data_IF_514464631201
#
_entry.id   IF_514464631201
#
_cell.length_a   1.000
_cell.length_b   1.000
_cell.length_c   1.000
_cell.angle_alpha   90.00
_cell.angle_beta   90.00
_cell.angle_gamma   90.00
#
_symmetry.space_group_name_H-M   'P 1'
#
loop_
_entity.id
_entity.type
_entity.pdbx_description
1 polymer ?
#
# COMPACT_ATOMS: atom_id res chain seq x y z
N UNK A 1 -0.71 -15.67 -0.80
CA UNK A 1 -0.07 -15.12 -0.89
C UNK A 1 1.00 -14.87 -1.98
N UNK A 2 0.85 -13.58 -2.55
CA UNK A 2 1.59 -13.39 -3.63
C UNK A 2 2.94 -13.31 -3.55
N UNK A 3 4.37 -13.58 -4.59
CA UNK A 3 5.71 -13.96 -4.46
C UNK A 3 6.46 -12.89 -3.20
N UNK A 4 5.69 -11.80 -4.36
CA UNK A 4 6.33 -9.87 -4.06
C UNK A 4 6.19 -10.07 -2.10
N UNK A 5 4.59 -10.16 -1.65
CA UNK A 5 4.36 -10.12 -0.49
C UNK A 5 4.75 -11.09 0.28
N UNK A 6 5.01 -12.34 -0.08
CA UNK A 6 5.66 -13.22 0.74
C UNK A 6 7.59 -12.86 1.41
N UNK A 7 8.60 -12.60 -0.06
CA UNK A 7 9.61 -11.79 -0.01
C UNK A 7 9.44 -10.39 1.00
N UNK A 8 8.72 -9.50 0.79
CA UNK A 8 8.11 -8.44 1.70
C UNK A 8 8.23 -8.59 3.41
N UNK A 9 7.17 -9.90 3.79
CA UNK A 9 7.39 -10.35 4.81
C UNK A 9 8.47 -11.12 5.57
N UNK A 10 9.02 -11.50 4.53
CA UNK A 10 10.48 -12.58 5.36
C UNK A 10 11.81 -11.22 5.74
N UNK A 11 11.50 -10.62 5.28
CA UNK A 11 12.67 -8.87 5.64
C UNK A 11 12.21 -7.50 5.99
N UNK A 12 11.00 -8.11 6.75
CA UNK A 12 10.62 -6.91 7.33
C UNK A 12 11.30 -6.73 8.77
N UNK A 13 11.64 -5.16 9.03
CA UNK A 13 12.44 -4.86 10.15
C UNK A 13 11.87 -5.34 11.50
N UNK A 14 12.21 -5.89 12.30
CA UNK A 14 11.43 -6.77 13.30
C UNK A 14 11.32 -5.66 14.70
N UNK A 15 11.69 -4.46 14.66
CA UNK A 15 12.42 -3.62 15.23
C UNK A 15 11.15 -2.55 15.27
N UNK A 16 10.20 -2.46 14.14
CA UNK A 16 8.74 -2.35 14.02
C UNK A 16 7.55 -2.99 14.18
N UNK A 17 7.00 -2.42 14.61
CA UNK A 17 5.12 -3.53 15.12
C UNK A 17 3.50 -3.32 13.97
N UNK A 18 3.92 -2.15 13.61
CA UNK A 18 3.10 -1.85 12.77
C UNK A 18 3.34 -2.19 11.30
N UNK A 19 2.29 -3.15 10.70
CA UNK A 19 1.66 -3.53 9.40
C UNK A 19 0.56 -2.82 8.77
N UNK A 20 0.54 -2.04 7.53
CA UNK A 20 -0.30 -1.80 6.89
C UNK A 20 -0.56 -1.82 5.86
N UNK A 21 -1.90 -2.10 5.47
CA UNK A 21 -2.36 -1.95 4.21
C UNK A 21 -3.25 -1.33 3.64
N UNK A 22 -3.42 -0.72 2.84
CA UNK A 22 -3.89 0.63 2.40
C UNK A 22 -4.76 0.48 0.79
N UNK A 23 -6.28 -0.06 0.55
CA UNK A 23 -6.83 -0.89 -0.48
C UNK A 23 -6.98 -2.46 0.05
N UNK A 24 -8.02 -2.68 0.59
CA UNK A 24 -8.28 -4.15 1.59
C UNK A 24 -8.97 -4.93 0.53
N UNK A 25 -10.58 -4.09 -0.14
CA UNK A 25 -11.55 -4.62 -0.82
C UNK A 25 -11.77 -5.83 -0.05
N UNK A 26 -11.72 -7.51 -0.45
CA UNK A 26 -12.24 -8.64 0.15
C UNK A 26 -11.23 -9.24 1.02
N UNK A 27 -9.96 -8.43 1.43
CA UNK A 27 -9.17 -9.00 2.72
C UNK A 27 -8.19 -9.86 2.57
N UNK A 28 -8.29 -9.99 1.51
CA UNK A 28 -7.37 -11.81 0.60
C UNK A 28 -5.62 -11.03 1.33
N UNK A 29 -5.55 -10.57 0.76
CA UNK A 29 -4.05 -9.95 0.90
C UNK A 29 -3.68 -9.44 2.19
N UNK A 30 -4.00 -8.77 2.96
CA UNK A 30 -3.82 -8.88 4.21
C UNK A 30 -4.12 -9.97 5.42
N UNK A 31 -5.53 -10.73 5.25
CA UNK A 31 -5.28 -11.95 5.17
C UNK A 31 -4.01 -12.42 5.39
N UNK A 32 -3.58 -13.07 4.67
CA UNK A 32 -2.66 -13.80 4.00
C UNK A 32 -1.27 -13.14 4.49
N UNK A 33 -1.25 -11.32 4.80
CA UNK A 33 0.13 -11.12 5.08
C UNK A 33 -0.47 -11.33 7.11
N UNK A 34 -1.18 -11.41 7.46
CA UNK A 34 -1.53 -11.44 9.01
C UNK A 34 -1.51 -12.81 9.49
N UNK A 35 -1.68 -14.23 8.89
CA UNK A 35 -1.20 -15.14 8.84
C UNK A 35 0.48 -16.22 8.50
N UNK A 36 0.91 -15.08 7.90
CA UNK A 36 2.21 -15.23 8.05
C UNK A 36 2.99 -14.31 8.85
N UNK A 37 2.61 -14.16 10.24
CA UNK A 37 3.14 -13.14 11.09
C UNK A 37 2.64 -13.84 12.43
N UNK A 38 3.70 -13.81 13.56
CA UNK A 38 3.53 -14.22 14.71
C UNK A 38 2.30 -12.94 15.69
N UNK A 39 1.51 -13.61 15.87
CA UNK A 39 0.20 -13.09 16.41
C UNK A 39 0.66 -11.99 17.34
N UNK A 40 1.22 -12.31 18.15
CA UNK A 40 1.53 -11.45 19.44
C UNK A 40 2.39 -10.29 18.92
N UNK A 41 3.46 -10.23 18.34
CA UNK A 41 4.48 -9.71 17.60
C UNK A 41 4.13 -8.36 16.67
N UNK A 42 3.21 -8.74 16.12
CA UNK A 42 2.49 -7.13 15.07
C UNK A 42 1.31 -7.19 15.13
N UNK A 43 1.17 -5.52 14.86
CA UNK A 43 -0.25 -5.33 14.75
C UNK A 43 -0.46 -5.04 13.46
N UNK A 44 -1.86 -5.43 12.75
CA UNK A 44 -1.93 -5.46 11.42
C UNK A 44 -3.57 -4.58 11.21
N UNK A 45 -3.44 -3.64 10.33
CA UNK A 45 -3.96 -2.54 10.27
C UNK A 45 -4.74 -2.46 8.52
N UNK A 46 -6.11 -2.54 8.43
CA UNK A 46 -6.79 -2.45 6.94
C UNK A 46 -7.23 -1.07 6.58
N UNK A 47 -7.33 -0.57 5.70
CA UNK A 47 -7.53 0.92 5.53
C UNK A 47 -8.57 0.55 4.17
N UNK A 48 -9.75 0.82 4.47
CA UNK A 48 -10.73 0.95 3.05
C UNK A 48 -11.39 1.93 3.26
N UNK A 49 -12.26 2.25 2.40
CA UNK A 49 -13.67 2.79 1.99
C UNK A 49 -14.95 1.34 2.09
N UNK A 50 -14.21 0.67 1.73
CA UNK A 50 -15.28 -0.61 0.87
C UNK A 50 -16.57 -0.20 0.19
N UNK A 51 -16.32 1.17 -0.45
CA UNK A 51 -17.19 1.59 -1.19
C UNK A 51 -16.73 1.65 -2.80
N UNK A 52 -14.92 1.02 -3.08
CA UNK A 52 -14.78 1.43 -4.11
C UNK A 52 -13.69 2.20 -4.61
N UNK A 53 -13.24 2.30 -5.48
CA UNK A 53 -12.26 3.91 -6.02
C UNK A 53 -13.38 5.04 -5.99
N UNK A 54 -12.36 5.88 -5.17
CA UNK A 54 -12.98 7.77 -5.10
C UNK A 54 -13.16 8.40 -6.49
N UNK A 55 -12.59 7.90 -7.67
CA UNK A 55 -12.76 8.28 -8.55
C UNK A 55 -12.32 7.24 -9.83
N UNK A 56 -12.78 7.91 -10.95
CA UNK A 56 -12.44 6.98 -12.30
C UNK A 56 -10.69 6.65 -12.56
N UNK A 57 -10.49 5.41 -12.42
CA UNK A 57 -8.93 5.34 -12.85
C UNK A 57 -8.51 5.18 -14.53
N UNK A 58 -8.04 6.41 -14.81
CA UNK A 58 -7.84 6.78 -16.33
C UNK A 58 -7.01 5.89 -16.89
N UNK A 59 -7.66 5.49 -17.96
CA UNK A 59 -6.79 4.41 -18.87
C UNK A 59 -7.05 3.05 -18.55
N UNK A 60 -8.61 2.98 -17.55
CA UNK A 60 -8.92 1.38 -17.19
C UNK A 60 -10.13 1.50 -17.66
N UNK A 61 -10.39 0.27 -17.68
CA UNK A 61 -12.09 -0.15 -17.64
C UNK A 61 -13.09 0.31 -16.21
N UNK A 62 -11.64 0.84 -14.78
CA UNK A 62 -12.43 0.40 -14.02
C UNK A 62 -12.76 2.25 -12.86
N UNK A 63 -14.11 2.38 -13.36
CA UNK A 63 -14.97 3.60 -12.78
C UNK A 63 -15.02 3.81 -11.38
N UNK A 64 -15.28 4.97 -10.88
CA UNK A 64 -15.27 4.95 -9.71
C UNK A 64 -16.51 3.93 -9.01
N UNK A 65 -16.29 3.99 -7.84
CA UNK A 65 -17.06 2.73 -7.14
C UNK A 65 -16.46 0.74 -7.68
N UNK A 66 -15.98 1.07 -8.26
CA UNK A 66 -15.26 -0.56 -9.07
C UNK A 66 -14.40 -0.95 -8.08
N UNK A 67 -14.53 -2.22 -7.64
CA UNK A 67 -13.82 -2.87 -6.15
C UNK A 67 -14.67 -2.91 -5.19
N UNK A 68 -16.14 -1.84 -5.19
CA UNK A 68 -16.95 -1.76 -4.05
C UNK A 68 -16.79 -3.39 -3.30
N UNK A 69 -17.38 -3.45 -2.16
CA UNK A 69 -17.94 -4.39 -1.39
C UNK A 69 -18.99 -4.53 -0.88
N UNK A 70 -19.61 -3.10 -1.65
CA UNK A 70 -21.11 -2.68 -0.87
C UNK A 70 -21.29 -1.83 0.71
N UNK A 71 -19.73 -1.65 1.16
CA UNK A 71 -19.63 -1.14 2.34
C UNK A 71 -19.25 -1.91 3.56
N UNK A 72 -18.86 -3.94 3.40
CA UNK A 72 -19.04 -4.69 3.97
C UNK A 72 -17.19 -5.30 4.56
N UNK A 73 -16.79 -5.03 5.70
CA UNK A 73 -15.82 -5.09 6.07
C UNK A 73 -15.55 -6.81 6.25
N UNK A 74 -14.44 -7.38 5.56
CA UNK A 74 -14.09 -8.61 6.16
C UNK A 74 -13.55 -8.63 7.66
N UNK A 75 -14.71 -10.08 8.02
CA UNK A 75 -14.19 -10.75 9.10
C UNK A 75 -12.25 -11.57 9.13
N UNK A 76 -11.38 -10.98 10.15
CA UNK A 76 -10.36 -11.33 9.91
C UNK A 76 -9.56 -11.43 11.02
N UNK A 77 -9.22 -12.20 11.56
CA UNK A 77 -9.00 -12.35 13.10
C UNK A 77 -7.41 -11.34 13.55
N UNK A 78 -6.93 -10.97 14.86
CA UNK A 78 -5.82 -10.31 14.67
C UNK A 78 -5.74 -9.06 13.75
N UNK A 79 -6.52 -8.63 12.67
CA UNK A 79 -6.58 -7.27 11.80
C UNK A 79 -7.81 -6.15 12.42
N UNK A 80 -7.10 -4.72 12.53
CA UNK A 80 -8.02 -4.01 12.97
C UNK A 80 -8.49 -2.88 11.65
N UNK A 81 -9.24 -2.75 11.00
CA UNK A 81 -9.92 -2.21 10.11
C UNK A 81 -10.47 -0.41 10.42
N UNK A 82 -10.28 0.24 9.47
CA UNK A 82 -10.32 1.62 9.52
C UNK A 82 -11.49 1.74 8.31
N UNK A 83 -12.46 1.73 8.85
CA UNK A 83 -13.19 2.37 7.12
C UNK A 83 -13.46 3.21 7.09
N UNK A 84 -13.21 3.98 6.02
CA UNK A 84 -13.66 5.36 5.44
C UNK A 84 -12.56 5.67 4.40
N UNK A 85 -12.92 7.02 4.35
CA UNK A 85 -11.90 7.85 3.10
C UNK A 85 -10.60 7.54 3.82
N UNK A 86 -9.37 8.14 3.04
CA UNK A 86 -7.94 7.89 3.30
C UNK A 86 -7.87 9.31 4.51
N UNK A 87 -8.54 10.33 3.79
CA UNK A 87 -8.25 11.15 4.60
C UNK A 87 -8.76 11.68 5.87
N UNK A 88 -9.69 10.49 6.01
CA UNK A 88 -10.52 10.68 7.43
C UNK A 88 -9.97 9.46 8.14
N UNK A 89 -9.29 8.43 7.21
CA UNK A 89 -8.93 7.27 8.63
C UNK A 89 -7.38 7.36 9.14
N UNK A 90 -6.33 7.82 8.04
CA UNK A 90 -4.96 8.29 8.79
C UNK A 90 -5.37 9.00 10.34
N UNK A 91 -5.87 10.20 9.99
CA UNK A 91 -5.94 11.40 11.66
C UNK A 91 -6.34 10.20 12.11
N UNK A 92 -7.08 8.78 12.53
CA UNK A 92 -7.39 8.10 13.33
C UNK A 92 -6.35 7.24 14.14
N UNK A 93 -5.84 6.87 12.91
CA UNK A 93 -4.84 6.12 12.79
C UNK A 93 -3.64 6.52 13.68
N UNK A 94 -3.43 8.27 13.39
CA UNK A 94 -2.45 8.69 14.14
C UNK A 94 -1.95 8.89 15.47
N UNK A 95 -3.59 8.36 15.94
CA UNK A 95 -3.34 8.71 17.55
C UNK A 95 -2.68 7.58 18.28
N UNK A 96 -2.57 6.56 17.55
CA UNK A 96 -2.00 5.26 18.06
C UNK A 96 -0.65 4.93 17.15
N UNK A 97 -0.11 5.33 16.23
CA UNK A 97 0.33 5.27 15.32
C UNK A 97 2.24 5.35 15.71
N UNK A 98 3.22 4.54 15.48
CA UNK A 98 3.98 4.03 15.46
C UNK A 98 4.71 3.54 14.29
N UNK A 99 6.22 4.06 14.24
CA UNK A 99 7.04 3.49 13.31
C UNK A 99 6.53 2.09 12.46
N UNK A 100 6.51 2.42 11.10
CA UNK A 100 5.68 1.41 10.52
C UNK A 100 7.25 0.34 9.83
N UNK A 101 6.58 -1.03 10.09
CA UNK A 101 7.66 -2.13 9.64
C UNK A 101 6.93 -2.27 7.87
N UNK A 102 5.87 -3.15 7.63
CA UNK A 102 5.77 -2.87 6.18
C UNK A 102 4.16 -2.28 5.86
N UNK A 103 4.48 -1.27 5.30
CA UNK A 103 3.19 -0.56 4.28
C UNK A 103 3.06 -1.16 2.87
N UNK A 104 1.52 -1.71 2.62
CA UNK A 104 1.09 -2.50 1.51
C UNK A 104 0.37 -1.08 1.00
N UNK A 105 0.75 -0.45 -0.61
CA UNK A 105 -0.21 -0.05 -1.26
C UNK A 105 -0.79 -0.51 -2.11
N UNK A 106 -1.60 -0.57 -2.21
CA UNK A 106 -2.82 -1.88 -2.98
C UNK A 106 -3.95 -0.45 -3.68
N UNK A 107 -3.82 0.86 -3.38
CA UNK A 107 -4.82 1.27 -3.50
C UNK A 107 -5.38 2.38 -5.06
N UNK A 108 -4.35 2.00 -6.15
CA UNK A 108 -4.40 2.00 -7.74
C UNK A 108 -4.10 3.17 -8.29
N UNK A 109 -4.41 4.67 -7.21
CA UNK A 109 -5.07 5.66 -7.74
C UNK A 109 -3.75 6.66 -7.02
N UNK A 110 -3.75 7.59 -8.08
CA UNK A 110 -2.54 8.79 -8.16
C UNK A 110 -2.89 9.32 -6.69
N UNK A 111 -4.05 9.62 -6.50
CA UNK A 111 -4.65 10.87 -5.17
C UNK A 111 -4.50 9.78 -4.30
N UNK A 112 -5.31 8.46 -4.18
CA UNK A 112 -5.14 7.54 -2.73
C UNK A 112 -3.78 7.74 -2.31
N UNK A 113 -2.77 7.10 -2.89
CA UNK A 113 -1.14 7.00 -2.89
C UNK A 113 -0.63 8.66 -2.49
N UNK A 114 -1.18 9.75 -2.61
CA UNK A 114 -0.51 10.78 -1.98
C UNK A 114 -1.33 10.82 -0.78
N UNK A 115 -2.32 10.69 -0.34
CA UNK A 115 -2.83 10.48 0.81
C UNK A 115 -1.84 9.67 2.05
N UNK A 116 -2.15 8.11 1.35
CA UNK A 116 -1.48 7.47 2.24
C UNK A 116 -0.01 7.98 2.21
N UNK A 117 1.34 8.22 1.50
CA UNK A 117 2.75 8.65 1.82
C UNK A 117 2.70 9.61 2.44
N UNK A 118 1.91 10.75 1.93
CA UNK A 118 2.09 12.19 2.58
C UNK A 118 1.78 12.26 3.98
N UNK A 119 0.71 11.35 4.29
CA UNK A 119 -0.03 11.29 5.41
C UNK A 119 0.51 10.78 6.77
N UNK A 120 1.29 9.54 6.34
CA UNK A 120 2.31 8.55 7.26
C UNK A 120 3.80 9.11 7.28
N UNK A 121 3.88 9.91 6.40
CA UNK A 121 5.47 10.21 6.54
C UNK A 121 6.36 10.32 7.85
N UNK A 122 5.87 10.62 8.76
CA UNK A 122 6.32 10.58 9.69
C UNK A 122 6.57 9.02 11.06
N UNK A 123 5.69 8.23 9.94
CA UNK A 123 5.82 7.08 10.49
C UNK A 123 6.66 5.97 9.58
N UNK A 124 6.80 6.42 8.32
CA UNK A 124 7.86 5.81 7.48
C UNK A 124 9.25 5.76 7.62
N UNK A 125 9.92 4.87 8.32
CA UNK A 125 11.16 4.96 9.15
C UNK A 125 12.20 4.39 8.31
N UNK A 126 13.52 5.06 8.69
CA UNK A 126 14.71 3.71 7.93
C UNK A 126 14.75 2.34 7.98
N UNK A 127 14.38 1.35 7.54
CA UNK A 127 13.64 0.01 7.44
C UNK A 127 12.61 -0.13 7.19
N UNK A 128 11.62 0.66 6.96
CA UNK A 128 10.30 0.54 6.70
C UNK A 128 10.44 -0.41 4.86
N UNK A 129 9.43 -1.05 5.15
CA UNK A 129 9.05 -1.71 3.79
C UNK A 129 7.75 -1.13 3.35
N UNK A 130 7.92 -0.75 1.98
CA UNK A 130 7.04 -0.15 1.31
C UNK A 130 6.51 -1.29 -0.16
N UNK A 131 5.87 -1.86 -0.01
CA UNK A 131 4.90 -2.83 -1.50
C UNK A 131 4.11 -1.90 -2.05
N UNK A 132 4.51 -1.88 -3.15
CA UNK A 132 3.43 -1.07 -4.49
C UNK A 132 2.98 -2.26 -4.89
N UNK A 133 1.85 -2.00 -5.03
CA UNK A 133 1.08 -3.74 -6.13
C UNK A 133 0.64 -2.76 -7.68
N UNK A 134 0.55 -1.75 -7.79
CA UNK A 134 0.67 -0.79 -9.03
C UNK A 134 1.60 -0.37 -9.49
N UNK A 135 2.76 -0.89 -9.17
CA UNK A 135 4.15 -0.20 -10.12
C UNK A 135 4.45 -0.01 -11.08
N UNK A 136 3.89 -0.55 -11.93
CA UNK A 136 3.76 -0.19 -13.84
C UNK A 136 2.36 -0.42 -14.40
N UNK A 137 1.91 0.79 -14.94
CA UNK A 137 0.79 0.87 -15.78
C UNK A 137 0.88 0.01 -17.03
N UNK A 138 -0.06 -0.63 -17.47
CA UNK A 138 0.04 -1.73 -17.93
C UNK A 138 -1.30 -1.04 -19.21
N UNK A 139 -1.05 -0.35 -19.88
CA UNK A 139 -2.14 0.04 -21.12
C UNK A 139 -2.72 -0.90 -22.51
N UNK A 140 -3.74 -0.38 -22.47
CA UNK A 140 -3.40 -1.75 -24.16
C UNK A 140 -2.90 -2.25 -24.88
N UNK A 141 -1.42 -1.32 -24.97
CA UNK A 141 -0.73 -2.04 -25.67
C UNK A 141 1.15 -2.37 -24.63
N UNK A 142 0.50 -2.82 -23.86
CA UNK A 142 1.06 -3.61 -22.92
C UNK A 142 2.12 -2.99 -21.88
N UNK A 143 2.45 -3.62 -20.73
CA UNK A 143 3.57 -2.99 -20.12
C UNK A 143 4.50 -1.18 -20.82
N UNK A 144 4.36 -0.60 -20.17
CA UNK A 144 5.10 0.96 -20.65
C UNK A 144 6.45 0.60 -19.87
N UNK A 145 7.54 0.23 -20.59
CA UNK A 145 8.94 0.52 -19.52
C UNK A 145 9.48 1.55 -19.82
N UNK A 146 9.15 2.44 -20.00
CA UNK A 146 9.74 4.35 -20.13
C UNK A 146 9.60 4.84 -18.94
N UNK A 147 10.19 3.97 -18.19
CA UNK A 147 9.85 4.26 -16.76
C UNK A 147 10.33 5.90 -16.29
N UNK A 148 10.42 6.75 -17.07
CA UNK A 148 10.99 8.00 -16.34
C UNK A 148 9.66 9.05 -17.16
N UNK A 149 9.23 8.85 -18.49
CA UNK A 149 8.09 9.57 -18.99
C UNK A 149 6.88 9.36 -18.63
N UNK A 150 6.84 8.10 -18.05
CA UNK A 150 5.29 7.41 -18.34
C UNK A 150 4.91 7.08 -16.80
N UNK A 151 5.71 7.75 -15.85
CA UNK A 151 5.35 7.61 -14.32
C UNK A 151 3.67 7.66 -13.85
N UNK A 152 3.09 6.76 -13.74
CA UNK A 152 1.40 6.88 -13.53
C UNK A 152 1.37 7.00 -11.75
N UNK A 153 0.14 6.90 -11.14
CA UNK A 153 -0.37 6.51 -10.09
C UNK A 153 0.17 6.12 -9.09
N UNK A 154 0.48 5.18 -8.40
CA UNK A 154 2.03 5.26 -7.11
C UNK A 154 3.20 4.89 -7.18
N UNK A 155 3.75 5.02 -8.73
CA UNK A 155 5.42 5.02 -9.35
C UNK A 155 5.31 7.19 -9.32
N UNK A 156 4.18 7.81 -9.82
CA UNK A 156 4.43 8.76 -10.04
C UNK A 156 4.48 9.16 -8.30
N UNK A 157 3.76 9.09 -7.59
CA UNK A 157 3.82 9.26 -6.31
C UNK A 157 5.08 9.39 -5.42
N UNK A 158 5.43 8.34 -5.49
CA UNK A 158 6.78 7.53 -4.86
C UNK A 158 7.47 8.14 -5.44
N UNK A 159 8.04 8.78 -6.70
CA UNK A 159 9.23 9.75 -6.64
C UNK A 159 8.91 11.10 -6.53
N UNK A 160 7.77 11.28 -6.62
CA UNK A 160 7.65 12.86 -6.28
C UNK A 160 7.78 13.23 -4.48
N UNK A 161 6.93 11.96 -4.19
CA UNK A 161 7.20 11.70 -2.59
C UNK A 161 8.55 11.86 -1.63
N UNK A 162 9.72 11.01 -2.29
CA UNK A 162 11.11 10.80 -2.34
C UNK A 162 12.13 11.97 -2.50
N UNK A 163 11.46 12.99 -3.96
CA UNK A 163 11.79 13.86 -4.16
C UNK A 163 11.84 15.50 -3.35
N UNK A 164 10.37 15.35 -2.61
CA UNK A 164 9.87 16.44 -1.96
C UNK A 164 11.06 16.79 -0.40
N UNK A 165 11.16 15.47 -0.25
CA UNK A 165 11.40 15.18 1.34
C UNK A 165 12.57 14.22 1.37
N UNK A 166 13.39 14.43 -0.02
CA UNK A 166 14.82 14.15 0.35
C UNK A 166 15.06 12.85 0.85
N UNK A 167 13.90 11.60 0.55
CA UNK A 167 14.69 10.41 1.16
C UNK A 167 15.05 9.50 0.51
N UNK A 168 16.02 8.94 1.14
CA UNK A 168 16.94 7.73 0.78
C UNK A 168 16.03 6.14 0.59
N UNK A 169 15.97 5.67 -0.15
CA UNK A 169 15.26 4.27 -0.62
C UNK A 169 16.30 3.54 -1.28
N UNK A 170 15.91 1.64 -1.18
CA UNK A 170 16.70 1.03 -2.20
C UNK A 170 15.41 0.02 -2.63
N UNK A 171 15.42 -0.27 -4.17
CA UNK A 171 14.46 -0.54 -5.05
C UNK A 171 15.17 -2.42 -5.00
N UNK A 172 14.50 -3.05 -4.52
CA UNK A 172 14.49 -4.34 -4.72
C UNK A 172 14.16 -4.81 -6.53
N UNK A 173 15.27 -5.78 -6.43
CA UNK A 173 14.70 -6.55 -7.85
C UNK A 173 13.08 -6.69 -8.17
N UNK A 174 12.23 -6.84 -9.06
CA UNK A 174 11.32 -7.44 -9.72
C UNK A 174 11.00 -8.97 -9.43
N UNK A 175 10.00 -9.00 -8.76
CA UNK A 175 10.06 -10.26 -8.38
C UNK A 175 8.47 -11.11 -8.98
N UNK A 176 7.40 -10.24 -9.26
CA UNK A 176 6.40 -10.44 -10.19
C UNK A 176 5.78 -8.85 -11.02
N UNK A 177 5.29 -9.19 -11.67
CA UNK A 177 4.73 -8.14 -12.89
C UNK A 177 4.22 -7.34 -11.91
N UNK A 178 4.14 -6.20 -12.24
CA UNK A 178 3.38 -4.90 -11.49
C UNK A 178 4.01 -4.10 -10.20
N UNK A 179 4.55 -5.24 -9.67
CA UNK A 179 4.86 -4.77 -7.95
C UNK A 179 6.02 -4.24 -7.65
N UNK A 180 6.02 -3.39 -6.72
CA UNK A 180 7.56 -3.24 -6.64
C UNK A 180 8.02 -3.13 -4.50
N UNK A 181 8.90 -3.53 -4.03
CA UNK A 181 9.40 -3.63 -3.09
C UNK A 181 10.41 -2.34 -2.68
N UNK A 182 10.44 -1.52 -1.69
CA UNK A 182 11.07 -0.32 -1.68
C UNK A 182 11.55 -0.36 -0.54
N UNK A 183 12.98 -0.42 -0.13
CA UNK A 183 13.50 0.23 1.00
C UNK A 183 13.48 0.93 1.80
N UNK A 184 13.14 2.00 2.63
CA UNK A 184 13.61 3.05 3.26
C UNK A 184 14.88 3.16 4.07
N UNK A 185 15.63 3.97 3.42
CA UNK A 185 17.01 3.92 4.15
C UNK A 185 17.25 5.44 5.31
#
# INVERSE_FOLDING_TARGET
>A
MNETLKKAVSIINPKYDHILEFGVCGGISIKQIRESLPEDKFKVYGFDSFEGLPEDWVGTVCTKGFFSTGGVIPEISGVEFFKGWFNETIPQYKKIAKPISLLHVDCDLYSSTIEVLYGLREFIMPGTIIVFDEWYYADEHGVNLDIEKNRQHEQKTFYEWVKNFDIKYELLDEIEQNRRIVIIK
#
